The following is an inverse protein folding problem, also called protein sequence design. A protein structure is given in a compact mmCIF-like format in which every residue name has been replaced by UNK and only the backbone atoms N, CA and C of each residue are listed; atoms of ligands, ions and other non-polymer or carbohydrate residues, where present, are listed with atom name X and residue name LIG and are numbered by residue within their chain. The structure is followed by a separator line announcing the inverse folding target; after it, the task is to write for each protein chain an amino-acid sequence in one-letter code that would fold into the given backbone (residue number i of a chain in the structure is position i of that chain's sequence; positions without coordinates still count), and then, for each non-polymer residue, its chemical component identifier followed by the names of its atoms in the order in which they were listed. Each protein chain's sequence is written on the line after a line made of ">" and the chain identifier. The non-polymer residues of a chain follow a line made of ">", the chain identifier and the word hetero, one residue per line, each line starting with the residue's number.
data_IF_985816318167
#
_entry.id   IF_985816318167
#
_cell.length_a   1.000
_cell.length_b   1.000
_cell.length_c   1.000
_cell.angle_alpha   90.00
_cell.angle_beta   90.00
_cell.angle_gamma   90.00
#
_symmetry.space_group_name_H-M   'P 1'
#
loop_
_entity.id
_entity.type
_entity.pdbx_description
1 polymer ?
#
# COMPACT_ATOMS: atom_id res chain seq x y z
N UNK A 1 16.01 -2.14 -22.43
CA UNK A 1 15.88 -2.65 -21.11
C UNK A 1 14.32 -1.36 -20.95
N UNK A 2 13.18 -1.91 -21.18
CA UNK A 2 11.77 -0.94 -21.04
C UNK A 2 12.32 -0.25 -19.43
N UNK A 3 12.67 1.08 -19.07
CA UNK A 3 12.61 1.84 -17.45
C UNK A 3 11.50 0.79 -17.30
N UNK A 4 11.29 0.50 -16.09
CA UNK A 4 10.25 0.08 -15.15
C UNK A 4 9.87 1.13 -14.02
N UNK A 5 8.66 1.28 -13.87
CA UNK A 5 8.21 2.10 -12.61
C UNK A 5 7.18 1.37 -11.96
N UNK A 6 8.07 1.20 -10.47
CA UNK A 6 7.31 -0.02 -9.59
C UNK A 6 6.20 1.10 -9.25
N UNK A 7 4.61 0.83 -9.19
CA UNK A 7 3.56 1.34 -8.97
C UNK A 7 2.62 0.35 -8.02
N UNK A 8 3.13 0.24 -6.82
CA UNK A 8 2.67 -0.19 -5.52
C UNK A 8 0.85 -0.15 -5.43
N UNK A 9 0.42 0.76 -5.62
CA UNK A 9 -0.61 1.29 -5.49
C UNK A 9 -1.46 1.30 -6.97
N UNK A 10 -1.41 0.30 -7.76
CA UNK A 10 -2.22 0.57 -8.61
C UNK A 10 -3.46 1.11 -8.53
N UNK A 11 -4.40 0.90 -9.96
CA UNK A 11 -5.62 1.72 -9.96
C UNK A 11 -7.26 0.74 -10.24
N UNK A 12 -7.90 0.85 -9.03
CA UNK A 12 -8.54 -0.15 -8.74
C UNK A 12 -9.78 -0.18 -9.24
N UNK A 13 -9.63 -1.21 -10.10
CA UNK A 13 -10.87 -1.79 -11.06
C UNK A 13 -12.67 -1.79 -10.69
N UNK A 14 -13.13 -1.43 -10.69
CA UNK A 14 -14.67 -1.30 -10.46
C UNK A 14 -15.46 -2.94 -10.77
N UNK A 15 -16.19 -2.97 -10.24
CA UNK A 15 -16.78 -4.69 -11.00
C UNK A 15 -17.81 -4.47 -11.65
N UNK A 16 -18.30 -3.29 -12.24
CA UNK A 16 -18.84 -2.75 -13.39
C UNK A 16 -20.54 -2.90 -12.81
N UNK A 17 -21.18 -3.67 -12.12
CA UNK A 17 -22.24 -3.51 -11.73
C UNK A 17 -21.97 -3.25 -9.75
N UNK A 18 -21.15 -2.17 -9.36
CA UNK A 18 -20.99 -2.50 -7.95
C UNK A 18 -22.39 -1.15 -7.90
N UNK A 19 -22.99 -1.48 -6.83
CA UNK A 19 -24.49 -0.48 -5.92
C UNK A 19 -23.77 0.43 -5.48
N UNK A 20 -22.32 0.21 -4.93
CA UNK A 20 -21.38 1.46 -4.21
C UNK A 20 -19.94 1.27 -5.62
N UNK A 21 -19.48 2.40 -6.13
CA UNK A 21 -18.60 2.17 -6.68
C UNK A 21 -16.91 2.66 -6.04
N UNK A 22 -16.37 1.62 -6.05
CA UNK A 22 -14.80 1.79 -5.18
C UNK A 22 -13.94 1.51 -6.34
N UNK A 23 -14.28 1.55 -7.82
CA UNK A 23 -12.84 1.04 -8.79
C UNK A 23 -13.60 1.92 -10.12
N UNK A 24 -12.68 1.82 -11.49
CA UNK A 24 -12.96 2.45 -12.17
C UNK A 24 -13.43 1.17 -13.21
N UNK A 25 -14.47 1.40 -13.35
CA UNK A 25 -15.31 0.09 -14.52
C UNK A 25 -14.88 0.60 -15.96
N UNK A 26 -14.04 1.50 -16.72
CA UNK A 26 -13.91 2.03 -18.16
C UNK A 26 -12.18 1.78 -17.83
N UNK A 27 -11.53 0.90 -17.55
CA UNK A 27 -10.04 0.52 -17.14
C UNK A 27 -9.59 1.22 -19.02
N UNK A 28 -10.07 0.91 -19.77
CA UNK A 28 -9.47 0.79 -21.34
C UNK A 28 -9.36 2.63 -20.95
N UNK A 29 -10.03 3.40 -20.92
CA UNK A 29 -10.11 5.04 -21.19
C UNK A 29 -8.76 5.42 -20.10
N UNK A 30 -8.33 4.62 -18.99
CA UNK A 30 -7.01 5.00 -18.42
C UNK A 30 -5.96 4.37 -18.96
N UNK A 31 -5.95 3.48 -19.58
CA UNK A 31 -4.47 2.81 -20.69
C UNK A 31 -4.57 3.98 -21.55
N UNK A 32 -5.83 4.31 -22.36
CA UNK A 32 -5.21 6.12 -23.49
C UNK A 32 -5.12 6.64 -22.40
N UNK A 33 -5.69 7.07 -21.13
CA UNK A 33 -5.00 8.20 -21.03
C UNK A 33 -3.60 8.72 -20.17
N UNK A 34 -3.47 7.44 -20.10
CA UNK A 34 -1.76 6.70 -19.37
C UNK A 34 -1.02 7.15 -20.75
N UNK A 35 -1.56 6.22 -21.59
CA UNK A 35 -0.08 6.43 -23.09
C UNK A 35 -0.10 7.83 -23.50
N UNK A 36 -1.79 8.99 -23.65
CA UNK A 36 -1.71 10.64 -23.72
C UNK A 36 -1.19 11.28 -23.19
N UNK A 37 -0.30 10.86 -21.74
CA UNK A 37 0.14 11.37 -20.58
C UNK A 37 1.83 11.34 -20.92
N UNK A 38 2.03 10.05 -21.65
CA UNK A 38 3.51 9.41 -21.63
C UNK A 38 3.64 8.50 -20.88
N UNK A 39 2.99 7.42 -19.73
CA UNK A 39 3.56 7.06 -18.57
C UNK A 39 3.95 6.13 -19.33
N UNK A 40 5.05 5.31 -18.50
CA UNK A 40 5.69 3.87 -19.52
C UNK A 40 5.29 2.65 -19.14
N UNK A 41 4.32 3.03 -18.42
CA UNK A 41 3.31 1.63 -17.59
C UNK A 41 2.15 2.01 -16.81
N UNK A 42 1.24 1.00 -16.50
CA UNK A 42 -0.01 1.48 -15.56
C UNK A 42 -0.34 0.41 -15.28
N UNK A 43 -0.45 0.00 -13.95
CA UNK A 43 -0.76 -0.85 -12.89
C UNK A 43 -2.27 -1.27 -12.57
N UNK A 44 -2.84 -2.19 -12.63
CA UNK A 44 -4.33 -2.12 -12.19
C UNK A 44 -4.28 -3.06 -11.04
N UNK A 45 -5.48 -2.83 -10.03
CA UNK A 45 -5.79 -3.49 -9.13
C UNK A 45 -6.96 -3.92 -8.83
N UNK A 46 -7.66 -5.19 -8.30
CA UNK A 46 -8.79 -5.34 -7.57
C UNK A 46 -8.85 -6.30 -6.09
N UNK A 47 -9.99 -5.71 -6.02
CA UNK A 47 -9.73 -6.31 -4.32
C UNK A 47 -10.74 -7.67 -4.45
N UNK A 48 -10.14 -8.32 -3.53
CA UNK A 48 -10.85 -9.78 -3.23
C UNK A 48 -12.20 -9.69 -2.85
N UNK A 49 -13.02 -10.37 -3.43
CA UNK A 49 -14.55 -10.62 -2.90
C UNK A 49 -14.26 -10.73 -0.78
N UNK A 50 -15.03 -10.38 -0.49
CA UNK A 50 -14.99 -9.91 0.89
C UNK A 50 -16.60 -11.36 1.51
N UNK A 51 -16.59 -11.99 2.07
CA UNK A 51 -17.02 -12.41 3.45
C UNK A 51 -18.00 -11.72 3.70
N UNK A 52 -19.91 -12.26 3.57
CA UNK A 52 -20.47 -11.56 3.73
C UNK A 52 -20.87 -10.76 5.07
N UNK A 53 -20.32 -10.99 6.15
CA UNK A 53 -20.14 -10.72 7.59
C UNK A 53 -19.14 -8.80 7.17
N UNK A 54 -18.50 -9.51 6.69
CA UNK A 54 -17.93 -7.57 6.27
C UNK A 54 -18.52 -6.63 5.44
N UNK A 55 -19.20 -5.56 5.92
CA UNK A 55 -19.59 -4.65 4.87
C UNK A 55 -19.56 -3.43 5.84
N UNK A 56 -19.26 -2.70 4.80
CA UNK A 56 -19.33 -1.02 5.31
C UNK A 56 -20.80 -0.62 5.83
N UNK A 57 -21.06 0.51 6.84
CA UNK A 57 -22.92 0.52 6.75
C UNK A 57 -23.57 1.19 5.73
N UNK A 58 -22.68 2.20 4.99
CA UNK A 58 -23.50 2.27 3.58
C UNK A 58 -23.96 1.36 2.68
N UNK A 59 -23.24 -0.34 2.83
CA UNK A 59 -23.55 -1.42 2.14
C UNK A 59 -24.68 -1.97 3.00
N UNK A 60 -24.67 -2.04 4.31
CA UNK A 60 -25.78 -2.38 5.23
C UNK A 60 -26.86 -2.21 4.64
N UNK A 61 -27.06 -0.75 4.11
CA UNK A 61 -28.39 -0.08 3.87
C UNK A 61 -28.60 -0.67 2.67
N UNK A 62 -28.28 -1.15 2.30
CA UNK A 62 -28.94 -1.64 0.75
C UNK A 62 -29.42 -3.16 1.04
N UNK A 63 -30.42 -3.71 0.13
CA UNK A 63 -31.32 -4.67 -0.20
C UNK A 63 -30.22 -5.72 -0.18
N UNK A 64 -28.93 -5.63 -0.68
CA UNK A 64 -28.01 -6.21 -1.67
C UNK A 64 -26.93 -6.79 -0.66
N UNK A 65 -27.08 -8.56 -0.23
CA UNK A 65 -26.43 -9.37 0.52
C UNK A 65 -24.75 -9.55 -0.24
N UNK A 66 -24.71 -9.75 -1.90
CA UNK A 66 -23.43 -9.43 -2.30
C UNK A 66 -23.04 -8.48 -3.02
N UNK A 67 -21.94 -7.78 -2.44
CA UNK A 67 -22.09 -6.31 -2.82
C UNK A 67 -20.63 -6.29 -4.16
N UNK A 68 -19.90 -7.29 -3.93
CA UNK A 68 -18.51 -7.63 -5.20
C UNK A 68 -19.22 -8.54 -5.76
N UNK A 69 -19.74 -8.42 -7.04
CA UNK A 69 -19.85 -9.61 -8.16
C UNK A 69 -18.54 -10.63 -7.93
N UNK A 70 -19.04 -11.87 -7.82
CA UNK A 70 -17.70 -12.14 -7.86
C UNK A 70 -17.01 -12.74 -9.80
N UNK A 71 -17.94 -12.62 -10.40
CA UNK A 71 -17.62 -12.66 -11.68
C UNK A 71 -16.79 -11.75 -12.22
N UNK A 72 -16.83 -10.40 -11.36
CA UNK A 72 -16.05 -9.39 -12.16
C UNK A 72 -14.31 -9.88 -11.37
N UNK A 73 -14.44 -10.37 -10.06
CA UNK A 73 -13.09 -11.01 -10.17
C UNK A 73 -12.89 -12.34 -10.75
N UNK A 74 -13.39 -12.90 -11.32
CA UNK A 74 -13.15 -14.20 -12.30
C UNK A 74 -12.91 -13.87 -13.87
N UNK A 75 -13.63 -13.15 -14.34
CA UNK A 75 -12.72 -12.20 -15.33
C UNK A 75 -11.74 -11.50 -15.42
N UNK A 76 -11.42 -10.72 -14.08
CA UNK A 76 -10.42 -9.50 -13.94
C UNK A 76 -9.22 -9.99 -14.51
N UNK A 77 -8.21 -11.01 -14.86
CA UNK A 77 -7.44 -11.18 -15.39
C UNK A 77 -7.64 -11.62 -17.02
N UNK A 78 -8.50 -12.56 -17.33
CA UNK A 78 -8.71 -12.56 -18.94
C UNK A 78 -9.10 -10.90 -19.51
N UNK A 79 -9.44 -10.18 -18.80
CA UNK A 79 -9.84 -8.46 -19.36
C UNK A 79 -8.50 -7.76 -19.05
N UNK A 80 -7.39 -7.87 -18.10
CA UNK A 80 -6.53 -7.17 -18.07
C UNK A 80 -5.58 -8.08 -19.37
N UNK A 81 -5.74 -9.01 -19.82
CA UNK A 81 -4.53 -9.89 -20.63
C UNK A 81 -5.30 -9.59 -22.35
N UNK A 82 -6.28 -9.07 -22.33
CA UNK A 82 -6.78 -8.91 -23.65
C UNK A 82 -6.49 -7.22 -24.13
N UNK A 83 -6.36 -6.33 -22.83
CA UNK A 83 -5.69 -5.30 -22.55
C UNK A 83 -4.60 -5.40 -23.09
N UNK A 84 -3.44 -5.88 -22.41
CA UNK A 84 -2.17 -5.83 -22.72
C UNK A 84 -1.56 -6.60 -23.63
N UNK A 85 -2.54 -7.46 -24.58
CA UNK A 85 -2.20 -7.78 -25.90
C UNK A 85 -2.73 -6.37 -27.06
N UNK A 86 -3.56 -5.66 -27.14
CA UNK A 86 -4.09 -4.64 -27.82
C UNK A 86 -3.01 -3.43 -27.42
N UNK A 87 -2.56 -3.07 -26.28
CA UNK A 87 -1.34 -2.20 -25.90
C UNK A 87 -0.13 -2.81 -25.74
N UNK A 88 0.29 -4.08 -26.26
CA UNK A 88 1.95 -4.49 -25.65
C UNK A 88 2.80 -3.88 -26.40
N UNK A 89 2.77 -3.03 -27.60
CA UNK A 89 4.23 -1.98 -28.02
C UNK A 89 3.79 -0.58 -27.58
N UNK A 90 2.71 0.04 -26.97
CA UNK A 90 2.42 0.90 -26.34
C UNK A 90 2.73 1.63 -24.81
N UNK A 91 2.43 0.82 -23.72
CA UNK A 91 2.46 0.95 -22.64
C UNK A 91 2.25 -0.51 -22.24
N UNK A 92 3.46 -0.60 -20.71
CA UNK A 92 3.39 -1.97 -20.43
C UNK A 92 2.57 -1.63 -18.75
N UNK A 93 1.30 -2.81 -18.97
CA UNK A 93 -0.04 -3.32 -18.24
C UNK A 93 0.39 -4.51 -17.39
N UNK A 94 0.42 -3.94 -15.86
CA UNK A 94 0.06 -4.95 -15.21
C UNK A 94 -0.84 -4.75 -14.43
N UNK A 95 -1.45 -6.20 -13.57
CA UNK A 95 -2.48 -6.46 -12.83
C UNK A 95 -1.90 -7.07 -11.34
N UNK A 96 -2.64 -6.70 -10.32
CA UNK A 96 -2.22 -7.56 -9.12
C UNK A 96 -3.41 -7.98 -8.62
N UNK A 97 -3.80 -8.16 -7.56
CA UNK A 97 -4.87 -8.36 -6.20
C UNK A 97 -4.90 -7.42 -5.09
N UNK A 98 -5.67 -7.13 -4.09
CA UNK A 98 -5.84 -6.65 -3.32
C UNK A 98 -6.45 -7.21 -2.55
N UNK A 99 -5.97 -7.85 -1.81
CA UNK A 99 -6.07 -9.17 -0.46
C UNK A 99 -6.89 -8.73 0.74
N UNK A 100 -8.41 -8.81 0.83
CA UNK A 100 -8.83 -8.49 1.52
C UNK A 100 -8.19 -8.92 3.27
N UNK A 101 -7.71 -8.46 3.96
CA UNK A 101 -7.64 -9.68 5.65
C UNK A 101 -8.75 -9.65 6.24
N UNK A 102 -9.40 -10.97 6.70
CA UNK A 102 -10.35 -11.31 7.36
C UNK A 102 -10.25 -11.53 8.49
N UNK A 103 -9.24 -11.61 8.89
CA UNK A 103 -8.88 -12.86 10.23
C UNK A 103 -8.22 -13.82 9.61
N UNK A 104 -8.09 -14.60 10.92
CA UNK A 104 -7.43 -15.82 11.31
C UNK A 104 -8.47 -16.80 10.79
N UNK A 105 -8.23 -18.49 10.15
CA UNK A 105 -8.99 -19.69 10.54
C UNK A 105 -9.65 -19.52 9.48
N UNK A 106 -11.26 -19.15 9.16
CA UNK A 106 -11.89 -19.23 7.85
C UNK A 106 -11.42 -18.11 7.42
N UNK A 107 -11.31 -17.11 8.03
CA UNK A 107 -10.77 -15.49 7.07
C UNK A 107 -9.43 -15.97 6.17
N UNK A 108 -8.57 -16.37 6.86
CA UNK A 108 -7.50 -17.13 6.25
C UNK A 108 -7.67 -18.10 4.81
N UNK A 109 -8.74 -19.31 5.27
CA UNK A 109 -9.35 -20.13 4.12
C UNK A 109 -9.79 -19.35 2.78
N UNK A 110 -10.64 -18.94 3.42
CA UNK A 110 -11.50 -17.72 2.41
C UNK A 110 -10.55 -16.98 1.14
N UNK A 111 -9.51 -15.98 2.17
CA UNK A 111 -8.18 -15.81 1.21
C UNK A 111 -7.28 -16.47 0.34
N UNK A 112 -7.12 -17.48 1.25
CA UNK A 112 -6.41 -18.53 0.10
C UNK A 112 -7.71 -18.94 -1.18
N UNK A 113 -8.55 -19.57 -0.44
CA UNK A 113 -9.26 -19.61 -2.28
C UNK A 113 -9.59 -18.27 -2.88
N UNK A 114 -9.41 -17.32 -2.36
CA UNK A 114 -9.48 -16.31 -3.58
C UNK A 114 -8.23 -16.08 -4.40
N UNK A 115 -6.91 -15.97 -3.45
CA UNK A 115 -5.44 -15.95 -4.14
C UNK A 115 -5.72 -17.35 -5.36
N UNK A 116 -6.25 -18.19 -4.96
CA UNK A 116 -5.75 -19.35 -6.14
C UNK A 116 -6.98 -19.54 -7.20
N UNK A 117 -8.12 -18.50 -6.78
CA UNK A 117 -9.02 -18.08 -7.86
C UNK A 117 -8.17 -17.09 -8.56
N UNK A 118 -7.10 -16.29 -8.72
CA UNK A 118 -6.35 -15.03 -9.31
C UNK A 118 -5.49 -16.13 -10.14
N UNK A 119 -5.61 -16.04 -11.28
CA UNK A 119 -4.86 -16.33 -12.32
C UNK A 119 -4.31 -15.43 -13.28
N UNK A 120 -2.53 -15.79 -13.25
CA UNK A 120 -1.94 -14.95 -13.90
C UNK A 120 -1.65 -13.58 -13.67
N UNK A 121 -2.05 -13.12 -12.27
CA UNK A 121 -1.93 -11.96 -11.76
C UNK A 121 -0.15 -11.52 -11.42
N UNK A 122 0.55 -10.56 -11.30
CA UNK A 122 1.64 -9.75 -11.27
C UNK A 122 1.65 -10.50 -10.04
N UNK A 123 1.38 -9.42 -9.19
CA UNK A 123 1.91 -9.38 -7.29
C UNK A 123 0.31 -9.26 -6.52
N UNK A 124 0.95 -9.52 -5.17
CA UNK A 124 -0.67 -9.30 -4.24
C UNK A 124 -0.38 -8.16 -3.38
N UNK A 125 -0.91 -7.78 -2.88
CA UNK A 125 -1.33 -6.24 -1.91
C UNK A 125 -2.05 -7.43 -0.71
N UNK A 126 -1.42 -7.38 0.53
CA UNK A 126 -2.07 -7.70 1.64
C UNK A 126 -2.10 -6.43 2.27
N UNK A 127 -3.84 -5.82 2.78
CA UNK A 127 -4.98 -5.18 3.33
C UNK A 127 -5.61 -5.33 4.31
N UNK A 128 -5.93 -4.32 5.01
CA UNK A 128 -6.49 -4.09 6.20
C UNK A 128 -7.84 -3.37 6.17
N UNK A 129 -8.84 -3.97 5.99
CA UNK A 129 -9.99 -2.70 5.71
C UNK A 129 -11.09 -2.64 7.17
N UNK A 130 -11.18 -3.84 7.54
CA UNK A 130 -12.11 -4.14 8.28
C UNK A 130 -11.19 -4.83 9.55
N UNK A 131 -11.97 -4.32 10.64
CA UNK A 131 -11.50 -5.01 11.97
C UNK A 131 -11.49 -5.94 12.25
N UNK A 132 -11.19 -7.41 13.59
CA UNK A 132 -11.97 -7.95 13.26
C UNK A 132 -13.40 -8.20 14.23
N UNK A 133 -13.44 -6.96 14.68
CA UNK A 133 -14.94 -6.81 15.07
C UNK A 133 -16.18 -6.74 13.48
N UNK A 134 -15.69 -6.93 12.57
CA UNK A 134 -16.17 -6.97 11.13
C UNK A 134 -16.55 -4.97 11.00
N UNK A 135 -16.08 -4.47 11.61
CA UNK A 135 -16.40 -2.67 11.52
C UNK A 135 -15.49 -2.11 10.71
N UNK A 136 -15.56 -1.55 9.46
CA UNK A 136 -14.18 -0.65 8.63
C UNK A 136 -13.69 -0.01 9.41
N UNK A 137 -12.17 0.43 8.83
CA UNK A 137 -11.97 1.54 9.17
C UNK A 137 -11.09 2.21 8.00
N UNK A 138 -12.27 2.25 6.84
CA UNK A 138 -12.07 3.00 5.89
C UNK A 138 -13.14 3.45 4.95
N UNK A 139 -14.16 2.92 6.59
CA UNK A 139 -15.93 3.41 5.80
C UNK A 139 -16.47 4.70 6.16
N UNK A 140 -16.48 5.32 7.14
CA UNK A 140 -16.78 6.29 7.36
C UNK A 140 -16.75 6.69 9.16
N UNK A 141 -16.94 8.11 9.74
CA UNK A 141 -16.62 8.48 10.43
C UNK A 141 -17.64 7.77 11.80
N UNK A 142 -18.95 7.46 11.62
CA UNK A 142 -19.82 6.97 12.07
C UNK A 142 -19.27 5.37 12.65
N UNK A 143 -18.66 4.60 11.64
CA UNK A 143 -17.72 3.79 11.83
C UNK A 143 -16.52 3.58 12.93
N UNK A 144 -15.86 4.51 12.47
CA UNK A 144 -14.73 4.86 13.38
C UNK A 144 -14.89 5.03 14.90
N UNK A 145 -15.89 6.00 14.61
CA UNK A 145 -16.41 6.40 16.52
C UNK A 145 -16.93 5.17 17.12
N UNK A 146 -17.68 4.36 16.63
CA UNK A 146 -18.10 2.87 17.03
C UNK A 146 -17.07 1.86 17.34
N UNK A 147 -16.45 1.94 16.24
CA UNK A 147 -15.00 1.12 17.15
C UNK A 147 -14.30 1.20 18.15
N UNK A 148 -14.12 2.65 17.66
CA UNK A 148 -13.03 3.38 18.86
C UNK A 148 -13.82 3.66 20.17
N UNK A 149 -15.23 3.24 20.46
CA UNK A 149 -16.14 3.05 21.57
C UNK A 149 -16.12 1.60 22.12
N UNK A 150 -16.00 0.93 21.05
CA UNK A 150 -16.05 -0.73 21.68
C UNK A 150 -14.83 -1.26 22.30
N UNK A 151 -13.73 -0.61 21.36
CA UNK A 151 -12.10 -0.91 22.06
C UNK A 151 -11.65 0.03 23.02
N UNK A 152 -12.35 0.95 23.67
CA UNK A 152 -12.28 1.73 25.14
C UNK A 152 -11.06 2.88 24.89
N UNK A 153 -11.35 3.10 23.41
CA UNK A 153 -10.42 4.68 22.61
C UNK A 153 -9.56 4.39 21.75
N UNK A 154 -8.50 5.54 21.75
CA UNK A 154 -7.75 5.99 20.59
C UNK A 154 -6.38 5.00 20.66
N UNK A 155 -6.15 4.81 22.06
CA UNK A 155 -4.90 3.27 22.02
C UNK A 155 -5.41 2.53 21.40
N UNK A 156 -6.15 1.67 21.86
CA UNK A 156 -6.54 0.22 21.90
C UNK A 156 -7.11 0.46 20.34
N UNK A 157 -7.99 1.69 19.63
CA UNK A 157 -8.01 1.07 18.11
C UNK A 157 -6.66 1.39 17.54
N UNK A 158 -5.85 1.82 17.54
CA UNK A 158 -4.73 1.83 16.83
C UNK A 158 -3.78 0.26 17.17
N UNK A 159 -3.67 0.05 18.29
CA UNK A 159 -3.19 -1.00 18.75
C UNK A 159 -3.97 -2.11 18.27
N UNK A 160 -4.96 -2.24 17.96
CA UNK A 160 -5.62 -3.56 17.08
C UNK A 160 -5.62 -3.50 15.55
N UNK A 161 -5.86 -2.45 15.21
CA UNK A 161 -5.17 -2.53 13.80
C UNK A 161 -3.95 -2.90 13.45
N UNK A 162 -2.83 -2.51 14.61
CA UNK A 162 -1.24 -2.35 13.88
C UNK A 162 -1.12 -4.28 14.74
N UNK A 163 -1.79 -5.08 15.45
CA UNK A 163 -1.99 -6.02 15.37
C UNK A 163 -2.54 -7.28 14.88
N UNK A 164 -3.58 -6.44 14.39
CA UNK A 164 -4.20 -6.74 12.92
C UNK A 164 -2.95 -7.22 11.40
N UNK A 165 -2.48 -5.97 11.70
CA UNK A 165 -1.71 -6.13 10.44
C UNK A 165 -0.35 -7.20 10.46
N UNK A 166 -0.23 -7.25 11.53
CA UNK A 166 1.57 -8.54 12.16
C UNK A 166 0.64 -9.78 11.69
N UNK A 167 -0.52 -9.93 12.36
CA UNK A 167 -1.33 -11.25 12.36
C UNK A 167 -1.25 -11.55 10.71
N UNK A 168 -2.26 -10.37 9.61
CA UNK A 168 -1.53 -10.79 8.58
C UNK A 168 -0.35 -11.13 7.63
N UNK A 169 0.67 -10.55 7.91
CA UNK A 169 1.87 -10.86 7.43
C UNK A 169 2.24 -12.02 7.92
N UNK A 170 2.06 -12.45 9.43
CA UNK A 170 2.53 -13.71 9.60
C UNK A 170 1.87 -14.89 9.22
N UNK A 171 0.73 -14.99 8.28
CA UNK A 171 -0.27 -15.62 8.03
C UNK A 171 -0.18 -15.97 7.08
N UNK A 172 0.64 -14.91 5.89
CA UNK A 172 0.29 -14.30 4.51
C UNK A 172 1.42 -14.25 4.01
N UNK A 173 2.48 -13.67 4.41
CA UNK A 173 3.85 -13.63 3.64
C UNK A 173 4.62 -14.34 2.93
N UNK A 174 4.58 -15.40 2.85
CA UNK A 174 4.86 -16.38 1.41
C UNK A 174 3.79 -16.15 0.52
N UNK A 175 2.56 -15.78 0.58
CA UNK A 175 1.50 -14.95 -0.32
C UNK A 175 1.55 -13.78 -1.22
N UNK A 176 1.62 -12.95 0.26
CA UNK A 176 1.67 -11.33 -0.44
C UNK A 176 3.17 -11.05 -1.03
N UNK A 177 3.03 -9.74 -1.63
CA UNK A 177 4.54 -9.45 -1.72
C UNK A 177 4.56 -7.76 -1.57
N UNK A 178 3.35 -7.02 -1.37
CA UNK A 178 3.25 -5.76 -0.94
C UNK A 178 2.12 -5.69 0.20
N UNK A 179 2.83 -4.85 1.30
CA UNK A 179 1.43 -4.69 2.48
C UNK A 179 1.01 -2.95 2.20
N UNK A 180 -0.75 -3.20 1.95
CA UNK A 180 -1.34 -1.95 1.73
C UNK A 180 -1.18 -1.28 3.10
N UNK A 181 -1.14 -0.02 2.93
CA UNK A 181 -1.65 1.69 3.53
C UNK A 181 -1.25 1.06 5.02
N UNK A 182 -0.05 0.79 5.53
CA UNK A 182 0.13 0.12 6.98
C UNK A 182 -0.68 1.55 8.13
N UNK A 183 -1.02 2.78 7.65
CA UNK A 183 -1.79 3.36 8.65
C UNK A 183 -3.11 4.19 8.32
N UNK A 184 -3.45 3.26 7.50
CA UNK A 184 -5.18 3.60 7.05
C UNK A 184 -5.86 3.91 8.03
N UNK A 185 -5.83 3.97 9.45
CA UNK A 185 -6.94 4.24 10.87
C UNK A 185 -6.48 5.51 10.77
N UNK A 186 -5.45 6.79 10.12
CA UNK A 186 -5.67 8.40 10.03
C UNK A 186 -7.08 8.47 9.00
N UNK A 187 -7.16 8.03 8.36
CA UNK A 187 -8.76 8.59 7.58
C UNK A 187 -9.72 9.10 7.97
N UNK A 188 -9.93 8.85 9.90
CA UNK A 188 -10.49 9.08 10.53
C UNK A 188 -10.81 9.51 11.82
N UNK A 189 -9.21 9.39 12.02
CA UNK A 189 -8.71 9.01 13.54
C UNK A 189 -7.69 10.08 13.76
N UNK A 190 -7.32 11.25 14.16
CA UNK A 190 -5.72 11.44 14.78
C UNK A 190 -4.80 10.60 14.18
N UNK A 191 -3.29 11.55 13.49
CA UNK A 191 -2.67 11.04 13.54
C UNK A 191 -2.00 10.69 14.73
N UNK A 192 -1.53 9.30 14.91
CA UNK A 192 -0.31 9.31 16.51
C UNK A 192 0.53 10.53 16.53
N UNK A 193 1.18 10.93 17.45
CA UNK A 193 2.07 12.21 18.04
C UNK A 193 3.18 11.31 18.36
N UNK A 194 3.13 9.94 18.25
CA UNK A 194 4.17 8.79 18.81
C UNK A 194 4.98 8.55 16.74
N UNK A 195 4.43 8.88 16.03
CA UNK A 195 4.61 8.90 15.02
C UNK A 195 5.54 9.37 14.00
N UNK A 196 5.99 10.85 15.01
CA UNK A 196 6.52 11.97 14.47
C UNK A 196 8.20 11.88 14.96
N UNK A 197 8.45 10.73 15.75
CA UNK A 197 9.65 10.48 16.60
C UNK A 197 9.37 8.52 16.89
N UNK A 198 9.01 8.19 15.28
CA UNK A 198 8.64 6.97 15.27
C UNK A 198 9.64 5.95 15.86
N UNK A 199 11.28 6.35 15.98
CA UNK A 199 12.34 6.01 16.76
C UNK A 199 12.46 5.56 17.90
N UNK A 200 12.56 6.89 18.52
CA UNK A 200 12.64 7.10 19.82
C UNK A 200 11.39 6.97 20.45
N UNK A 201 10.48 6.65 20.31
CA UNK A 201 9.08 6.82 20.93
C UNK A 201 8.87 5.60 21.77
N UNK A 202 8.54 5.53 23.16
CA UNK A 202 8.35 4.49 24.04
C UNK A 202 6.50 4.41 24.05
N UNK A 203 6.30 5.07 23.41
CA UNK A 203 4.41 4.84 23.29
C UNK A 203 4.47 3.31 22.67
N UNK A 204 3.40 2.42 22.95
CA UNK A 204 3.07 1.58 22.72
C UNK A 204 2.53 1.49 21.38
N UNK A 205 2.10 2.29 20.47
CA UNK A 205 1.65 2.27 19.45
C UNK A 205 3.03 2.58 18.36
N UNK A 206 4.32 2.90 19.00
CA UNK A 206 4.99 3.34 18.04
C UNK A 206 5.90 1.81 18.39
N UNK A 207 5.85 1.56 19.41
CA UNK A 207 6.74 -0.03 19.36
C UNK A 207 5.89 -0.89 18.75
N UNK A 208 4.70 -1.16 18.51
CA UNK A 208 3.98 -2.16 17.81
C UNK A 208 4.07 -1.41 16.20
N UNK A 209 4.00 -0.43 15.94
CA UNK A 209 4.47 0.25 14.35
C UNK A 209 6.05 -0.14 13.79
N UNK A 210 7.16 0.08 14.87
CA UNK A 210 8.26 -0.60 14.73
C UNK A 210 8.30 -1.98 14.23
N UNK A 211 7.62 -3.11 15.43
CA UNK A 211 7.48 -4.18 14.66
C UNK A 211 7.02 -4.32 13.75
N UNK A 212 5.84 -4.01 13.49
CA UNK A 212 5.29 -4.14 12.03
C UNK A 212 6.41 -4.08 10.52
N UNK A 213 7.32 -2.77 10.74
CA UNK A 213 8.01 -2.49 9.98
C UNK A 213 9.67 -3.65 9.84
N UNK A 214 9.74 -3.93 10.95
CA UNK A 214 10.70 -4.87 10.88
C UNK A 214 10.53 -6.17 10.70
N UNK A 215 8.76 -6.97 10.51
CA UNK A 215 8.64 -8.01 9.90
C UNK A 215 8.26 -7.97 8.90
N UNK A 216 7.99 -6.61 8.34
CA UNK A 216 7.69 -6.32 6.50
C UNK A 216 9.56 -6.60 5.83
N UNK A 217 9.98 -5.62 6.34
CA UNK A 217 11.66 -5.66 6.31
C UNK A 217 12.15 -7.46 6.26
N UNK A 218 11.78 -8.02 6.93
CA UNK A 218 12.55 -9.22 7.95
C UNK A 218 12.03 -10.61 6.63
N UNK A 219 10.62 -10.23 6.07
CA UNK A 219 10.14 -11.16 5.12
C UNK A 219 10.43 -10.47 3.39
N UNK A 220 11.09 -9.35 3.35
CA UNK A 220 11.38 -9.19 2.32
C UNK A 220 10.26 -8.54 1.51
N UNK A 221 9.15 -7.88 2.13
CA UNK A 221 7.81 -7.20 1.66
C UNK A 221 8.03 -5.90 1.30
N UNK A 222 7.41 -5.35 0.49
CA UNK A 222 7.06 -4.08 -0.15
C UNK A 222 6.21 -3.54 0.26
N UNK A 223 6.48 -2.06 0.51
CA UNK A 223 5.30 -1.31 1.33
C UNK A 223 4.96 -0.50 0.01
N UNK A 224 3.15 -0.50 0.48
CA UNK A 224 2.20 0.22 -0.24
C UNK A 224 2.42 1.51 -0.19
N UNK A 225 3.32 2.76 -1.10
CA UNK A 225 2.78 3.99 -1.08
C UNK A 225 1.36 4.66 -1.65
N UNK A 226 0.71 5.18 -0.97
CA UNK A 226 -0.50 5.28 -1.80
C UNK A 226 -1.11 6.41 -1.42
N UNK A 227 -1.10 7.12 -2.63
CA UNK A 227 -1.51 8.57 -3.27
C UNK A 227 -3.29 8.93 -2.40
N UNK A 228 -3.55 7.57 -2.29
CA UNK A 228 -5.79 7.86 -2.45
C UNK A 228 -5.57 9.06 -1.32
N UNK A 229 -5.08 9.20 -0.05
CA UNK A 229 -5.15 9.99 1.11
C UNK A 229 -5.22 11.13 0.87
N UNK A 230 -4.04 11.53 -0.08
CA UNK A 230 -3.73 12.89 -0.42
C UNK A 230 -5.57 13.52 -0.96
N UNK A 231 -6.03 12.75 -1.78
CA UNK A 231 -7.69 13.26 -2.19
C UNK A 231 -8.19 13.09 -1.35
N UNK A 232 -8.57 12.36 -0.38
CA UNK A 232 -9.19 11.93 1.05
C UNK A 232 -9.14 13.43 1.86
N UNK A 233 -7.89 13.81 2.28
CA UNK A 233 -7.68 15.20 3.19
C UNK A 233 -6.85 14.57 4.41
N UNK A 234 -6.30 13.42 4.21
CA UNK A 234 -5.50 12.71 5.17
C UNK A 234 -4.03 12.32 5.15
N UNK A 235 -3.37 12.98 3.82
CA UNK A 235 -2.05 12.54 3.37
C UNK A 235 -1.75 11.65 3.06
N UNK A 236 -0.59 11.12 2.05
CA UNK A 236 -0.59 9.66 1.80
C UNK A 236 -0.38 8.51 2.53
N UNK A 237 -0.25 7.13 2.43
CA UNK A 237 -0.38 6.30 3.48
C UNK A 237 1.02 5.58 2.70
N UNK A 238 1.97 5.29 3.75
CA UNK A 238 1.98 6.02 5.41
C UNK A 238 2.27 7.09 4.87
N UNK A 239 2.14 8.22 6.41
CA UNK A 239 2.37 9.29 6.08
C UNK A 239 3.83 9.47 6.81
N UNK A 240 4.39 11.18 6.00
CA UNK A 240 5.76 11.13 6.19
C UNK A 240 6.29 11.15 6.98
N UNK A 241 6.07 11.26 8.18
CA UNK A 241 7.45 10.81 9.83
C UNK A 241 7.49 9.46 9.22
N UNK A 242 6.58 8.07 9.07
CA UNK A 242 6.92 6.94 8.29
C UNK A 242 7.94 6.62 7.32
N UNK A 243 7.85 8.18 6.67
CA UNK A 243 8.98 7.88 5.50
C UNK A 243 10.50 8.10 5.59
N UNK A 244 10.49 8.82 7.38
CA UNK A 244 12.10 9.02 7.66
C UNK A 244 12.02 10.41 7.70
N UNK A 245 11.05 10.99 8.49
CA UNK A 245 10.99 12.80 9.59
C UNK A 245 10.90 13.60 8.13
N UNK A 246 11.29 14.65 8.93
CA UNK A 246 10.58 16.62 8.43
C UNK A 246 11.04 16.95 7.23
N UNK A 247 12.30 15.80 6.02
CA UNK A 247 12.43 15.70 5.55
C UNK A 247 11.57 14.85 4.07
N UNK A 248 11.25 15.48 3.09
CA UNK A 248 10.50 14.71 1.99
C UNK A 248 11.45 13.98 1.27
N UNK A 249 11.71 13.30 2.17
CA UNK A 249 12.78 12.13 1.78
C UNK A 249 12.52 10.34 2.08
N UNK A 250 13.03 9.48 1.26
CA UNK A 250 13.09 8.46 1.57
C UNK A 250 14.31 8.04 2.38
N UNK A 251 14.19 7.55 3.47
CA UNK A 251 15.92 7.00 4.15
C UNK A 251 15.55 5.30 4.40
N UNK A 252 16.95 4.73 3.60
CA UNK A 252 16.89 3.20 3.82
C UNK A 252 18.35 2.98 4.94
N UNK A 253 17.75 2.37 5.66
CA UNK A 253 19.05 1.88 7.10
C UNK A 253 19.13 0.72 7.31
N UNK A 254 20.73 0.21 7.44
CA UNK A 254 21.22 -0.67 7.89
C UNK A 254 22.03 -0.79 8.56
N UNK A 255 22.43 -1.12 10.21
CA UNK A 255 23.02 -1.20 11.33
C UNK A 255 23.28 0.15 11.40
N UNK A 256 24.58 0.79 11.83
CA UNK A 256 24.92 2.27 11.76
C UNK A 256 24.90 2.98 10.70
N UNK A 257 24.39 2.45 9.52
CA UNK A 257 24.62 3.33 7.90
C UNK A 257 23.24 3.33 7.85
N UNK A 258 22.92 4.73 7.24
CA UNK A 258 21.83 5.01 6.48
C UNK A 258 22.15 5.94 5.16
N UNK A 259 21.07 5.51 4.07
CA UNK A 259 21.00 6.41 2.90
C UNK A 259 19.64 7.06 2.66
N UNK A 260 20.09 8.37 2.73
CA UNK A 260 18.43 9.36 2.77
C UNK A 260 19.12 10.14 1.39
N UNK A 261 17.53 9.93 0.84
CA UNK A 261 17.26 10.49 -0.74
C UNK A 261 16.25 11.71 -0.39
N UNK A 262 16.40 12.78 -1.05
CA UNK A 262 15.67 13.74 -0.64
C UNK A 262 15.82 14.59 -2.14
N UNK A 263 14.91 15.31 -2.45
CA UNK A 263 14.52 16.12 -3.57
C UNK A 263 15.15 17.53 -3.66
N UNK A 264 15.71 17.75 -2.36
CA UNK A 264 16.67 18.73 -1.83
C UNK A 264 17.56 18.64 -1.32
N UNK A 265 19.09 19.15 -1.70
CA UNK A 265 20.38 18.90 -0.44
C UNK A 265 19.68 19.31 1.05
N UNK A 266 19.81 18.47 1.73
CA UNK A 266 19.76 18.85 2.76
C UNK A 266 20.73 20.34 3.31
N UNK A 267 20.13 21.21 4.08
CA UNK A 267 20.77 22.36 4.80
C UNK A 267 21.55 21.60 6.36
N UNK A 268 22.31 21.93 6.02
CA UNK A 268 23.22 21.38 6.77
C UNK A 268 23.88 22.36 8.18
N UNK A 269 22.75 21.86 9.11
CA UNK A 269 23.22 22.59 10.51
C UNK A 269 24.23 22.24 11.21
N UNK A 270 24.91 23.23 12.16
CA UNK A 270 26.13 23.18 12.79
C UNK A 270 26.45 21.86 13.46
N UNK A 271 26.37 20.63 12.71
CA UNK A 271 27.33 19.46 12.87
C UNK A 271 26.50 18.77 12.07
N UNK A 272 27.74 18.29 10.90
CA UNK A 272 27.21 17.89 9.63
C UNK A 272 27.10 15.96 10.51
N UNK A 273 26.41 15.68 9.63
CA UNK A 273 26.29 14.09 10.15
C UNK A 273 27.64 13.58 9.53
N UNK A 274 28.46 12.57 9.83
CA UNK A 274 29.66 11.96 8.86
C UNK A 274 28.71 11.33 7.84
N UNK A 275 29.00 11.66 6.23
CA UNK A 275 28.52 10.57 5.46
C UNK A 275 29.18 11.22 4.03
N UNK A 276 28.25 10.19 2.69
CA UNK A 276 28.88 10.92 1.58
C UNK A 276 27.43 12.00 1.26
N UNK A 277 27.97 12.79 0.64
CA UNK A 277 27.10 13.89 0.16
C UNK A 277 27.36 14.10 -1.32
N UNK A 278 26.47 13.52 -2.19
CA UNK A 278 26.40 13.49 -3.40
C UNK A 278 24.93 14.29 -4.44
N UNK A 279 25.72 15.18 -5.38
CA UNK A 279 24.50 15.59 -6.01
C UNK A 279 24.02 15.62 -7.58
N UNK A 280 23.34 14.54 -7.71
CA UNK A 280 22.88 14.60 -9.11
C UNK A 280 21.98 15.05 -9.94
N UNK A 281 22.02 15.53 -11.04
CA UNK A 281 21.21 15.90 -11.93
C UNK A 281 20.50 14.55 -12.40
N UNK A 282 18.81 15.11 -12.88
CA UNK A 282 18.29 13.93 -13.24
C UNK A 282 18.81 13.73 -14.65
N UNK A 283 19.49 13.12 -14.93
CA UNK A 283 19.86 12.13 -15.91
C UNK A 283 20.11 10.44 -15.56
N UNK A 284 19.11 10.25 -17.05
CA UNK A 284 18.86 8.85 -17.11
C UNK A 284 20.11 7.92 -17.09
N UNK A 285 20.53 6.90 -16.05
CA UNK A 285 21.21 5.95 -15.76
C UNK A 285 22.45 6.05 -14.53
N UNK A 286 22.18 7.64 -14.52
CA UNK A 286 22.98 8.44 -12.93
C UNK A 286 23.06 7.34 -11.51
N UNK A 287 21.55 7.06 -11.54
CA UNK A 287 20.31 6.75 -10.39
C UNK A 287 20.65 5.20 -10.40
N UNK A 288 20.60 4.84 -11.40
CA UNK A 288 20.99 3.33 -12.27
C UNK A 288 23.16 2.87 -11.53
N UNK A 289 23.67 3.82 -11.87
CA UNK A 289 25.03 3.25 -11.63
C UNK A 289 25.07 3.23 -9.70
N UNK A 290 24.71 4.42 -9.77
CA UNK A 290 24.60 4.60 -7.86
C UNK A 290 23.88 3.28 -7.45
N UNK A 291 22.65 3.33 -7.49
CA UNK A 291 22.17 1.75 -7.09
C UNK A 291 22.86 0.69 -7.08
N UNK A 292 23.49 0.18 -8.55
CA UNK A 292 23.75 -0.74 -8.79
C UNK A 292 25.49 -1.43 -7.70
N UNK A 293 25.77 0.00 -7.51
CA UNK A 293 27.06 -0.03 -6.60
C UNK A 293 26.70 -0.16 -5.03
N UNK A 294 25.26 0.40 -4.82
CA UNK A 294 24.72 -0.03 -3.41
C UNK A 294 24.28 -1.47 -3.77
N UNK A 295 23.78 -1.98 -4.24
CA UNK A 295 23.86 -3.44 -4.39
C UNK A 295 24.61 -4.28 -4.18
N UNK A 296 26.29 -4.10 -4.94
CA UNK A 296 27.16 -4.49 -4.81
C UNK A 296 27.78 -4.69 -3.37
N UNK A 297 26.95 -3.61 -2.59
CA UNK A 297 27.46 -3.55 -1.17
C UNK A 297 26.81 -4.10 -0.70
N UNK A 298 25.08 -4.82 -0.48
CA UNK A 298 24.59 -5.69 0.01
C UNK A 298 23.26 -4.73 1.07
N UNK A 299 23.53 -3.19 0.13
CA UNK A 299 22.47 -2.21 0.41
C UNK A 299 21.60 -2.51 -0.50
N UNK A 300 20.37 -3.22 0.38
CA UNK A 300 19.29 -3.43 -0.82
C UNK A 300 18.34 -1.86 -0.75
N UNK A 301 17.64 -1.58 -1.72
CA UNK A 301 16.96 -0.81 -2.26
C UNK A 301 15.51 -0.88 -2.73
N UNK A 302 14.64 -0.45 -1.88
CA UNK A 302 13.32 -0.60 -2.15
C UNK A 302 12.61 -0.12 -3.19
N UNK A 303 12.56 0.89 -3.26
CA UNK A 303 12.35 1.83 -4.08
C UNK A 303 13.21 3.55 -4.47
N UNK A 304 13.19 3.47 -5.64
CA UNK A 304 13.57 5.11 -6.08
C UNK A 304 12.82 5.88 -6.85
N UNK A 305 12.52 7.12 -6.35
CA UNK A 305 11.54 8.03 -7.66
C UNK A 305 12.78 9.23 -7.38
N UNK A 306 12.48 9.75 -9.02
CA UNK A 306 13.27 11.08 -9.18
C UNK A 306 12.30 11.96 -9.51
N UNK A 307 13.28 13.28 -9.73
CA UNK A 307 11.81 14.32 -9.67
C UNK A 307 11.84 14.52 -11.22
N UNK A 308 10.51 14.87 -11.82
CA UNK A 308 10.64 15.08 -13.07
C UNK A 308 10.70 16.85 -12.99
#
# INVERSE_FOLDING_TARGET
>A
MKNFIWETHGIHTGTGSDHVKHGIDDIENVVKTAIDKGYPSVTFIIHTPRMTGFRYVAEKKTDIKFIRGDNAYFNYSENIKKLKEQYKDKIDIRHGIELEWQGSNIGLDWNRSKIFQATGIDFIIGSIHFSKERIAYDGSQEETDNLLNLRGGFNNYWLGYLDEMIEMIDESWETIQVVGHIDLPKLYTPYPDCFKDLENSDNPIARKMRLLLEKISEYNLALDVNLAGIRKGCGAYPGNSVKGGSLDCVTVRKDDRSLTIAPKHPVLKSNPKLGIYSSHRDQPGMLTILINALASEGINIDTAELNS
#
